data_IF_348395806771
#
_entry.id   IF_348395806771
#
_cell.length_a   1.000
_cell.length_b   1.000
_cell.length_c   1.000
_cell.angle_alpha   90.00
_cell.angle_beta   90.00
_cell.angle_gamma   90.00
#
_symmetry.space_group_name_H-M   'P 1'
#
loop_
_entity.id
_entity.type
_entity.pdbx_description
1 polymer ?
#
# COMPACT_ATOMS: atom_id res chain seq x y z
N UNK A 1 -24.46 -27.48 5.50
CA UNK A 1 -24.29 -26.23 5.54
C UNK A 1 -23.08 -25.72 4.60
N UNK A 2 -23.33 -24.44 3.95
CA UNK A 2 -22.40 -24.47 2.54
C UNK A 2 -21.24 -23.22 4.05
N UNK A 3 -20.12 -24.22 3.10
CA UNK A 3 -18.63 -23.37 3.69
C UNK A 3 -18.81 -21.78 3.23
N UNK A 4 -18.40 -21.25 4.13
CA UNK A 4 -18.06 -19.74 4.11
C UNK A 4 -16.89 -19.80 3.66
N UNK A 5 -16.68 -19.03 2.15
CA UNK A 5 -15.63 -18.80 1.84
C UNK A 5 -15.14 -17.57 2.47
N UNK A 6 -13.65 -17.28 3.26
CA UNK A 6 -13.13 -16.39 3.55
C UNK A 6 -12.90 -14.95 2.55
N UNK A 7 -13.46 -14.13 2.48
CA UNK A 7 -13.52 -12.64 2.03
C UNK A 7 -12.32 -11.74 2.50
N UNK A 8 -12.02 -11.74 3.94
CA UNK A 8 -11.40 -10.54 4.74
C UNK A 8 -10.02 -11.30 5.09
N UNK A 9 -8.98 -10.39 5.26
CA UNK A 9 -7.85 -11.02 5.71
C UNK A 9 -8.42 -11.28 7.46
N UNK A 10 -8.63 -10.70 7.96
CA UNK A 10 -9.48 -11.52 9.13
C UNK A 10 -10.07 -12.83 9.16
N UNK A 11 -10.96 -13.13 8.63
CA UNK A 11 -11.04 -14.45 8.14
C UNK A 11 -10.72 -15.63 7.77
N UNK A 12 -9.77 -15.20 6.85
CA UNK A 12 -8.55 -16.08 6.37
C UNK A 12 -7.61 -16.55 7.67
N UNK A 13 -7.44 -15.58 8.63
CA UNK A 13 -6.46 -15.73 9.44
C UNK A 13 -7.07 -16.56 10.26
N UNK A 14 -8.35 -16.36 10.69
CA UNK A 14 -9.09 -17.28 11.83
C UNK A 14 -9.36 -18.82 10.94
N UNK A 15 -9.56 -18.88 9.93
CA UNK A 15 -9.92 -20.11 8.62
C UNK A 15 -8.27 -21.00 8.78
N UNK A 16 -7.30 -20.16 8.87
CA UNK A 16 -5.69 -20.89 9.09
C UNK A 16 -5.35 -21.11 10.83
N UNK A 17 -6.32 -20.48 12.22
CA UNK A 17 -5.64 -21.15 12.76
C UNK A 17 -4.88 -20.15 13.64
N UNK A 18 -4.92 -19.23 12.91
CA UNK A 18 -3.37 -17.63 13.00
C UNK A 18 -4.10 -17.03 14.26
N UNK A 19 -5.53 -17.06 14.12
CA UNK A 19 -6.05 -15.72 15.26
C UNK A 19 -7.41 -16.34 15.77
N UNK A 20 -7.83 -15.85 16.60
CA UNK A 20 -9.15 -16.48 17.72
C UNK A 20 -9.80 -15.01 17.20
N UNK A 21 -11.07 -15.32 16.88
CA UNK A 21 -12.13 -13.76 16.40
C UNK A 21 -12.45 -13.15 17.44
N UNK A 22 -12.18 -13.64 18.43
CA UNK A 22 -12.38 -12.54 20.04
C UNK A 22 -11.18 -12.14 19.78
N UNK A 23 -10.22 -11.97 19.91
CA UNK A 23 -8.91 -10.98 19.97
C UNK A 23 -8.49 -10.25 18.74
N UNK A 24 -9.00 -10.97 17.53
CA UNK A 24 -9.30 -9.72 16.21
C UNK A 24 -9.22 -8.53 16.54
N UNK A 25 -10.61 -8.58 17.22
CA UNK A 25 -11.41 -6.98 17.56
C UNK A 25 -10.30 -6.18 18.70
N UNK A 26 -9.17 -7.15 19.28
CA UNK A 26 -8.82 -6.05 20.11
C UNK A 26 -7.92 -5.79 19.35
N UNK A 27 -7.19 -6.15 18.31
CA UNK A 27 -6.12 -6.06 17.51
C UNK A 27 -6.75 -4.71 16.40
N UNK A 28 -7.37 -5.09 16.10
CA UNK A 28 -8.42 -4.10 15.40
C UNK A 28 -8.16 -2.62 16.07
N UNK A 29 -8.87 -2.77 16.88
CA UNK A 29 -8.53 -1.57 18.55
C UNK A 29 -7.70 -1.00 18.68
N UNK A 30 -6.35 -1.40 18.84
CA UNK A 30 -5.07 -1.45 18.51
C UNK A 30 -5.09 -0.88 17.77
N UNK A 31 -5.24 -1.22 16.82
CA UNK A 31 -4.20 -0.63 15.19
C UNK A 31 -5.12 1.08 15.27
N UNK A 32 -6.35 1.14 15.27
CA UNK A 32 -6.70 2.16 15.57
C UNK A 32 -6.55 3.43 16.67
N UNK A 33 -6.23 3.06 17.82
CA UNK A 33 -5.61 3.46 18.66
C UNK A 33 -4.11 4.15 18.30
N UNK A 34 -3.45 2.65 18.09
CA UNK A 34 -1.93 3.45 17.44
C UNK A 34 -1.67 3.84 16.11
N UNK A 35 -2.97 4.09 15.11
CA UNK A 35 -2.95 4.85 14.23
C UNK A 35 -1.88 4.04 12.84
N UNK A 36 -1.95 2.60 13.58
CA UNK A 36 -1.54 1.23 12.63
C UNK A 36 -2.14 0.64 11.89
N UNK A 37 -1.93 0.12 10.54
CA UNK A 37 -2.71 -1.19 9.73
C UNK A 37 -2.27 -2.23 10.14
N UNK A 38 -3.69 -2.97 10.14
CA UNK A 38 -3.50 -4.19 11.31
C UNK A 38 -2.65 -5.27 10.72
N UNK A 39 -2.42 -5.39 9.70
CA UNK A 39 -1.24 -6.36 9.48
C UNK A 39 -0.44 -6.00 10.47
N UNK A 40 0.15 -4.87 10.42
CA UNK A 40 1.53 -4.20 10.90
C UNK A 40 1.45 -4.79 12.38
N UNK A 41 0.37 -4.41 12.81
CA UNK A 41 -0.28 -5.21 14.58
C UNK A 41 0.18 -6.48 14.79
N UNK A 42 -0.39 -7.31 13.96
CA UNK A 42 -0.45 -8.46 13.93
C UNK A 42 1.17 -9.52 14.00
N UNK A 43 1.98 -8.44 13.40
CA UNK A 43 3.29 -8.41 13.20
C UNK A 43 3.97 -8.36 14.10
N UNK A 44 3.86 -7.33 14.77
CA UNK A 44 4.40 -6.70 16.18
C UNK A 44 4.18 -7.76 16.94
N UNK A 45 2.72 -8.19 17.24
CA UNK A 45 2.61 -9.45 18.27
C UNK A 45 2.79 -10.20 18.36
N UNK A 46 3.58 -11.23 17.12
CA UNK A 46 3.81 -12.61 16.55
C UNK A 46 2.58 -13.43 16.48
N UNK A 47 1.38 -12.32 15.84
CA UNK A 47 0.34 -13.30 15.77
C UNK A 47 1.43 -14.29 14.11
N UNK A 48 1.43 -13.54 12.88
CA UNK A 48 1.60 -13.80 11.81
C UNK A 48 2.95 -12.92 11.54
N UNK A 49 3.97 -13.75 10.76
CA UNK A 49 5.38 -13.35 10.10
C UNK A 49 5.14 -12.72 9.19
N UNK A 50 5.82 -11.63 8.81
CA UNK A 50 5.57 -10.56 7.65
C UNK A 50 5.77 -11.06 6.51
N UNK A 51 6.29 -12.41 6.08
CA UNK A 51 6.10 -12.70 4.66
C UNK A 51 5.04 -14.09 4.67
N UNK A 52 4.55 -14.65 5.67
CA UNK A 52 3.27 -15.18 6.16
C UNK A 52 1.96 -14.70 5.59
N UNK A 53 2.15 -13.13 6.34
CA UNK A 53 1.08 -12.66 5.72
C UNK A 53 0.79 -11.66 4.34
N UNK A 54 1.94 -11.56 3.82
CA UNK A 54 2.03 -10.75 2.70
C UNK A 54 1.70 -11.82 1.51
N UNK A 55 1.69 -13.37 1.84
CA UNK A 55 1.39 -14.17 1.21
C UNK A 55 0.20 -14.40 1.40
N UNK A 56 -0.34 -14.70 2.15
CA UNK A 56 -2.08 -14.72 2.45
C UNK A 56 -2.61 -13.86 2.04
N UNK A 57 -2.06 -12.34 2.02
CA UNK A 57 -3.06 -11.22 1.62
C UNK A 57 -2.61 -11.45 -0.43
N UNK A 58 -1.49 -12.03 -0.45
CA UNK A 58 -1.35 -11.96 -1.91
C UNK A 58 -2.36 -13.24 -2.88
N UNK A 59 -2.71 -14.01 -1.93
CA UNK A 59 -3.92 -15.11 -2.34
C UNK A 59 -5.21 -14.58 -2.29
N UNK A 60 -5.19 -13.77 -0.88
CA UNK A 60 -6.30 -13.80 -0.69
C UNK A 60 -7.57 -12.58 -1.98
N UNK A 61 -6.39 -11.63 -1.76
CA UNK A 61 -6.83 -10.89 -3.02
C UNK A 61 -6.83 -10.59 -4.43
N UNK A 62 -5.59 -12.12 -4.54
CA UNK A 62 -5.48 -12.49 -6.42
C UNK A 62 -4.64 -11.18 -6.45
N UNK A 63 -4.10 -10.53 -6.21
CA UNK A 63 -2.94 -9.59 -6.24
C UNK A 63 -1.32 -10.38 -6.18
N UNK A 64 -0.21 -9.50 -7.39
CA UNK A 64 0.47 -9.82 -7.12
C UNK A 64 1.48 -8.94 -6.33
N UNK A 65 2.40 -9.88 -5.80
CA UNK A 65 3.81 -9.14 -4.84
C UNK A 65 4.49 -8.09 -5.21
N UNK A 66 4.74 -7.38 -4.49
CA UNK A 66 5.87 -6.10 -4.61
C UNK A 66 6.97 -5.83 -3.53
N UNK A 67 8.03 -6.15 -4.07
CA UNK A 67 9.36 -5.93 -3.14
C UNK A 67 9.79 -4.48 -3.44
N UNK A 68 10.58 -3.83 -2.13
CA UNK A 68 10.98 -3.02 -2.50
C UNK A 68 12.44 -2.53 -3.88
N UNK A 69 13.37 -4.04 -3.47
CA UNK A 69 13.99 -3.81 -4.88
C UNK A 69 13.08 -3.93 -6.26
N UNK A 70 12.16 -3.80 -6.50
CA UNK A 70 11.50 -3.87 -7.59
C UNK A 70 11.38 -2.92 -7.75
N UNK A 71 10.72 -1.88 -7.21
CA UNK A 71 10.41 -0.40 -7.17
C UNK A 71 11.32 0.38 -7.81
N UNK A 72 11.11 1.15 -9.27
CA UNK A 72 12.01 2.21 -9.42
C UNK A 72 11.03 3.62 -9.96
N UNK A 73 11.31 4.79 -8.64
CA UNK A 73 11.04 6.19 -8.49
C UNK A 73 11.41 7.07 -9.45
N UNK A 74 10.85 7.39 -10.49
CA UNK A 74 11.21 8.64 -10.97
C UNK A 74 10.08 9.66 -10.85
N UNK A 75 10.58 11.03 -11.45
CA UNK A 75 9.73 12.21 -11.57
C UNK A 75 8.21 12.24 -12.34
N UNK A 76 8.41 11.27 -13.41
CA UNK A 76 6.98 10.74 -13.77
C UNK A 76 6.47 9.89 -13.53
N UNK A 77 6.85 9.37 -12.33
CA UNK A 77 5.52 8.48 -11.37
C UNK A 77 5.51 9.30 -10.51
N UNK A 78 6.12 10.54 -9.56
CA UNK A 78 5.29 11.36 -8.95
C UNK A 78 4.69 12.26 -9.35
N UNK A 79 4.35 12.58 -10.44
CA UNK A 79 3.16 13.07 -11.43
C UNK A 79 1.82 12.66 -11.03
N UNK A 80 1.76 11.43 -10.99
CA UNK A 80 0.91 10.70 -10.69
C UNK A 80 -0.14 10.36 -9.45
N UNK A 81 0.93 10.32 -8.51
CA UNK A 81 0.27 10.19 -7.16
C UNK A 81 0.82 11.60 -6.27
N UNK A 82 0.68 11.76 -5.70
CA UNK A 82 1.06 12.91 -4.46
C UNK A 82 1.39 12.92 -3.30
N UNK A 83 2.19 13.05 -2.82
CA UNK A 83 3.08 12.52 -1.37
C UNK A 83 1.81 12.28 -0.57
N UNK A 84 1.27 13.07 -0.58
CA UNK A 84 -0.38 13.53 0.28
C UNK A 84 -1.02 12.03 0.55
N UNK A 85 -1.25 11.58 -0.94
CA UNK A 85 -1.88 10.69 -1.29
C UNK A 85 -1.88 9.52 -1.06
N UNK A 86 0.02 9.26 -0.83
CA UNK A 86 0.47 8.03 -0.64
C UNK A 86 0.50 7.68 0.83
N UNK A 87 0.66 8.73 1.41
CA UNK A 87 0.91 8.46 3.07
C UNK A 87 -0.74 8.64 3.36
N UNK A 88 -1.60 9.23 3.05
CA UNK A 88 -3.20 9.44 3.69
C UNK A 88 -3.55 7.88 3.20
N UNK A 89 -3.47 6.94 1.84
CA UNK A 89 -4.32 5.91 1.62
C UNK A 89 -3.29 4.76 1.61
N UNK A 90 -2.05 5.06 1.80
CA UNK A 90 -1.03 3.65 2.09
C UNK A 90 -1.20 3.13 0.67
N UNK A 91 -0.94 4.00 -0.40
CA UNK A 91 -0.41 3.42 -2.06
C UNK A 91 0.36 4.19 -2.85
N UNK A 92 1.03 3.28 -3.36
CA UNK A 92 2.45 4.19 -3.77
C UNK A 92 2.59 3.44 -5.26
N UNK A 93 2.50 4.71 -6.68
CA UNK A 93 3.09 4.30 -7.94
C UNK A 93 4.47 3.91 -7.81
N UNK A 94 4.37 2.95 -8.48
CA UNK A 94 6.26 2.25 -8.57
C UNK A 94 6.48 1.98 -9.46
N UNK A 95 5.75 1.92 -10.77
CA UNK A 95 5.90 1.44 -12.32
C UNK A 95 5.19 2.29 -13.12
N UNK A 96 5.56 2.63 -14.28
CA UNK A 96 4.57 3.39 -15.44
C UNK A 96 4.91 2.73 -16.60
N UNK A 97 4.20 2.05 -17.55
CA UNK A 97 4.11 1.69 -18.64
C UNK A 97 2.77 1.66 -19.30
N UNK A 98 3.45 2.78 -20.40
CA UNK A 98 1.99 3.62 -21.41
C UNK A 98 0.99 3.93 -20.14
N UNK A 99 -0.44 3.87 -20.59
CA UNK A 99 -1.07 3.86 -19.76
C UNK A 99 -1.95 3.27 -18.33
N UNK A 100 -0.68 2.48 -18.29
CA UNK A 100 -0.75 1.55 -17.21
C UNK A 100 -0.11 2.21 -15.54
N UNK A 101 -0.53 2.28 -14.82
CA UNK A 101 0.30 2.81 -13.42
C UNK A 101 0.12 1.37 -12.95
N UNK A 102 1.10 0.87 -12.37
CA UNK A 102 1.95 -0.09 -10.86
C UNK A 102 1.40 0.29 -10.11
N UNK A 103 0.82 0.06 -8.84
CA UNK A 103 0.42 0.66 -7.60
C UNK A 103 0.75 -0.18 -6.49
N UNK A 104 1.69 -0.05 -5.66
CA UNK A 104 1.62 -1.19 -4.50
C UNK A 104 0.79 -0.76 -3.53
N UNK A 105 -0.38 -1.59 -2.39
CA UNK A 105 -1.10 -1.24 -1.86
C UNK A 105 -1.01 -1.68 -0.63
N UNK A 106 -0.86 -1.04 0.59
CA UNK A 106 -1.13 -1.67 1.90
C UNK A 106 -2.09 -2.73 2.36
N UNK A 107 -3.22 -2.18 2.30
CA UNK A 107 -4.39 -2.77 2.54
C UNK A 107 -5.24 -2.90 1.45
N UNK A 108 -5.38 -3.61 0.69
CA UNK A 108 -6.44 -3.95 -0.36
C UNK A 108 -8.31 -4.38 -0.10
N UNK A 109 -8.12 -4.21 1.39
CA UNK A 109 -9.72 -3.90 2.11
C UNK A 109 -10.06 -2.51 2.13
N UNK A 110 -9.08 -1.37 2.37
CA UNK A 110 -9.56 0.17 2.14
C UNK A 110 -10.36 0.20 1.56
N UNK A 111 -11.88 0.87 1.34
CA UNK A 111 -12.64 1.10 0.52
C UNK A 111 -12.06 2.37 -0.20
N UNK A 112 -11.58 3.26 0.86
CA UNK A 112 -11.49 4.56 0.60
C UNK A 112 -10.17 4.97 -0.30
N UNK A 113 -9.41 4.17 0.10
CA UNK A 113 -7.99 3.95 -0.70
C UNK A 113 -8.10 3.25 -2.37
N UNK A 114 -8.97 2.39 -2.40
CA UNK A 114 -9.58 2.02 -3.86
C UNK A 114 -10.66 3.27 -4.63
N UNK A 115 -10.97 3.76 -3.57
CA UNK A 115 -11.97 4.92 -4.96
C UNK A 115 -11.00 5.90 -4.68
N UNK A 116 -10.10 6.17 -4.14
CA UNK A 116 -9.28 7.07 -4.48
C UNK A 116 -8.61 6.96 -5.77
N UNK A 117 -7.87 5.51 -5.57
CA UNK A 117 -7.11 4.93 -6.80
C UNK A 117 -8.29 4.94 -7.94
N UNK A 118 -9.53 4.65 -8.18
CA UNK A 118 -10.24 4.79 -9.44
C UNK A 118 -10.66 5.98 -9.40
N UNK A 119 -10.34 7.16 -8.67
CA UNK A 119 -10.65 8.94 -9.04
C UNK A 119 -9.28 8.87 -10.08
N UNK A 120 -8.67 8.72 -9.23
CA UNK A 120 -6.91 8.49 -10.24
C UNK A 120 -7.25 8.25 -11.40
N UNK A 121 -7.27 6.65 -11.44
CA UNK A 121 -7.81 6.22 -13.17
C UNK A 121 -8.19 7.08 -13.92
N UNK A 122 -9.65 7.71 -13.59
CA UNK A 122 -10.51 8.13 -14.63
C UNK A 122 -9.59 9.48 -15.18
N UNK A 123 -9.18 10.03 -13.24
CA UNK A 123 -9.39 11.26 -14.26
C UNK A 123 -8.16 11.65 -15.02
N UNK A 124 -7.10 10.88 -14.75
CA UNK A 124 -5.70 11.04 -15.55
C UNK A 124 -5.53 10.01 -17.02
N UNK A 125 -6.82 9.30 -17.25
CA UNK A 125 -7.16 7.87 -18.18
C UNK A 125 -6.03 7.15 -18.07
N UNK A 126 -5.71 6.50 -17.17
CA UNK A 126 -4.76 5.09 -16.57
C UNK A 126 -5.56 3.90 -16.09
N UNK A 127 -4.98 3.20 -16.83
CA UNK A 127 -5.39 1.88 -15.91
C UNK A 127 -4.40 1.58 -15.07
N UNK A 128 -5.34 1.26 -13.79
CA UNK A 128 -4.35 0.73 -12.41
C UNK A 128 -4.49 -0.38 -12.05
N UNK A 129 -2.47 -0.90 -11.77
CA UNK A 129 -2.34 -2.41 -11.69
C UNK A 129 -2.10 -2.84 -10.06
N UNK A 130 -2.75 -2.64 -9.36
CA UNK A 130 -2.19 -3.16 -7.81
C UNK A 130 -1.32 -4.11 -7.24
N UNK A 131 -0.84 -4.16 -6.90
CA UNK A 131 0.22 -5.08 -5.97
C UNK A 131 0.38 -4.94 -4.64
N UNK A 132 0.64 -6.14 -3.88
CA UNK A 132 0.33 -6.33 -2.41
C UNK A 132 1.73 -5.85 -2.06
N UNK A 133 1.91 -5.33 -1.02
CA UNK A 133 3.62 -5.08 -0.54
C UNK A 133 3.67 -5.10 1.28
N UNK A 134 4.60 -5.37 1.41
CA UNK A 134 5.02 -5.50 3.45
C UNK A 134 4.84 -4.20 3.73
N UNK A 135 4.44 -3.96 4.92
CA UNK A 135 4.38 -2.68 5.60
C UNK A 135 5.69 -2.15 5.29
N UNK A 136 6.92 -2.71 6.27
CA UNK A 136 8.32 -2.42 5.97
C UNK A 136 8.63 -1.99 4.90
N UNK A 137 8.56 -2.67 3.52
CA UNK A 137 8.42 -2.01 2.36
C UNK A 137 8.04 -0.97 2.14
N UNK A 138 6.67 -0.97 2.41
CA UNK A 138 5.90 0.37 1.88
C UNK A 138 6.55 1.62 2.83
N UNK A 139 7.05 1.65 3.94
CA UNK A 139 8.04 2.59 4.22
C UNK A 139 9.14 3.03 3.79
N UNK A 140 9.94 1.95 3.33
CA UNK A 140 11.08 2.45 2.41
C UNK A 140 10.64 2.60 1.27
N UNK A 141 9.27 2.89 1.07
CA UNK A 141 8.73 3.39 -0.31
C UNK A 141 8.26 4.88 -0.06
N UNK A 142 8.08 4.91 0.89
CA UNK A 142 7.73 6.26 1.79
C UNK A 142 8.54 7.17 1.76
N UNK A 143 9.76 6.83 2.48
CA UNK A 143 11.05 7.51 2.42
C UNK A 143 12.01 7.78 1.09
N UNK A 144 12.13 7.03 0.19
CA UNK A 144 12.03 7.15 -1.09
C UNK A 144 11.47 8.25 -1.92
N UNK A 145 9.97 8.44 -1.86
CA UNK A 145 8.91 9.19 -2.56
C UNK A 145 9.47 10.33 -2.10
N UNK A 146 9.79 11.06 -0.75
CA UNK A 146 9.67 12.27 -0.09
C UNK A 146 11.38 12.42 -0.24
N UNK A 147 12.52 11.88 -0.61
CA UNK A 147 13.38 12.28 -1.29
C UNK A 147 13.23 12.38 -2.23
N UNK A 148 13.15 11.72 -3.55
CA UNK A 148 12.88 12.24 -4.61
C UNK A 148 12.10 13.52 -4.72
N UNK A 149 10.98 14.00 -3.94
CA UNK A 149 9.96 15.05 -3.79
C UNK A 149 10.65 16.35 -3.84
N UNK A 150 11.41 15.86 -2.65
CA UNK A 150 12.26 16.93 -1.96
C UNK A 150 13.66 17.39 -3.40
N UNK A 151 14.08 16.51 -4.12
CA UNK A 151 14.81 16.62 -4.87
C UNK A 151 14.73 17.06 -6.22
N UNK A 152 13.40 16.42 -6.36
CA UNK A 152 12.83 17.80 -7.53
C UNK A 152 12.41 18.84 -7.46
N UNK A 153 11.92 19.59 -5.81
CA UNK A 153 11.66 20.76 -5.38
C UNK A 153 13.10 22.01 -5.28
N UNK A 154 14.10 21.07 -4.93
CA UNK A 154 15.11 21.45 -5.44
C UNK A 154 15.55 21.90 -6.44
N UNK A 155 15.41 21.02 -7.46
CA UNK A 155 15.73 21.47 -8.93
C UNK A 155 14.88 22.60 -9.49
N UNK A 156 13.67 22.43 -9.15
CA UNK A 156 12.81 23.56 -9.61
C UNK A 156 12.92 24.93 -9.32
N UNK A 157 13.19 24.85 -7.52
CA UNK A 157 14.04 26.36 -7.30
C UNK A 157 14.96 27.32 -7.93
N UNK A 158 16.29 25.74 -8.15
CA UNK A 158 17.20 26.64 -8.58
C UNK A 158 16.86 27.03 -10.90
N UNK A 159 15.90 26.63 -10.95
CA UNK A 159 15.35 27.06 -12.37
C UNK A 159 14.63 27.70 -12.10
N UNK A 160 14.08 28.03 -11.26
CA UNK A 160 13.40 29.53 -10.91
C UNK A 160 14.46 30.85 -10.93
N UNK A 161 15.19 30.14 -9.95
CA UNK A 161 16.39 31.39 -9.56
C UNK A 161 17.34 31.59 -10.61
N UNK A 162 17.52 30.94 -11.62
CA UNK A 162 18.28 30.83 -12.44
C UNK A 162 17.31 31.59 -14.00
N UNK A 163 16.75 31.87 -13.85
CA UNK A 163 15.70 32.37 -14.74
C UNK A 163 14.70 33.74 -14.81
N UNK A 164 15.21 33.71 -13.03
CA UNK A 164 14.71 35.30 -12.38
C UNK A 164 16.07 35.87 -13.14
#
# INVERSE_FOLDING_TARGET
MPIKIPNTLVEELVRLGMLVMKDAKLYENLARKEDKELGQILIEKDVVSANDLLEIKSRLYHLPIVRVEEIQLNSDILKEISEEVVDFYKVAPFKKEGNVLKVAILNPEDVDALEALKFIASDKSLKIEKHVIDYRDFEAVQRNYRSLTEEVGKALELLSEEAG
#
